data_IF_156513579744
#
_entry.id   IF_156513579744
#
_cell.length_a   1.000
_cell.length_b   1.000
_cell.length_c   1.000
_cell.angle_alpha   90.00
_cell.angle_beta   90.00
_cell.angle_gamma   90.00
#
_symmetry.space_group_name_H-M   'P 1'
#
loop_
_entity.id
_entity.type
_entity.pdbx_description
1 polymer ?
#
# COMPACT_ATOMS: atom_id res chain seq x y z
N UNK A 1 7.02 0.88 3.34
CA UNK A 1 7.58 -0.21 2.53
C UNK A 1 6.85 0.24 1.26
N UNK A 2 5.84 0.46 1.25
CA UNK A 2 4.80 0.18 0.14
C UNK A 2 4.71 0.65 -0.96
N UNK A 3 5.38 2.38 -0.71
CA UNK A 3 5.37 3.48 -1.80
C UNK A 3 6.49 3.12 -2.98
N UNK A 4 7.66 3.30 -1.99
CA UNK A 4 9.15 2.84 -2.97
C UNK A 4 8.54 1.75 -3.80
N UNK A 5 8.02 0.39 -3.33
CA UNK A 5 7.52 -0.49 -4.27
C UNK A 5 6.77 -0.49 -5.38
N UNK A 6 5.65 0.40 -5.45
CA UNK A 6 4.54 0.51 -5.81
C UNK A 6 5.21 1.12 -7.49
N UNK A 7 6.27 2.52 -6.81
CA UNK A 7 6.97 3.19 -8.14
C UNK A 7 7.81 2.50 -8.68
N UNK A 8 8.05 0.88 -8.21
CA UNK A 8 9.09 0.08 -9.10
C UNK A 8 8.06 -0.89 -9.71
N UNK A 9 6.92 -0.79 -9.48
CA UNK A 9 5.74 -1.81 -10.47
C UNK A 9 5.22 -0.85 -11.50
N UNK A 10 5.37 0.75 -11.16
CA UNK A 10 4.63 1.72 -12.45
C UNK A 10 5.72 2.36 -12.96
N UNK A 11 6.92 1.93 -12.64
CA UNK A 11 8.17 2.07 -13.71
C UNK A 11 8.41 0.87 -14.67
N UNK A 12 8.21 -0.40 -13.82
CA UNK A 12 7.84 -1.86 -15.01
C UNK A 12 6.74 -1.72 -16.07
N UNK A 13 5.32 -0.93 -15.79
CA UNK A 13 4.29 -1.36 -16.72
C UNK A 13 4.43 0.27 -17.38
N UNK A 14 5.90 1.53 -17.03
CA UNK A 14 6.17 2.16 -17.99
C UNK A 14 6.80 2.07 -19.08
N UNK A 15 7.75 1.20 -18.81
CA UNK A 15 9.08 0.68 -19.53
C UNK A 15 8.64 -0.89 -20.37
N UNK A 16 7.54 -1.19 -19.86
CA UNK A 16 6.69 -2.38 -21.04
C UNK A 16 5.52 -1.54 -21.82
N UNK A 17 5.50 -0.33 -22.03
CA UNK A 17 4.80 0.17 -22.78
C UNK A 17 3.23 -0.62 -22.15
N UNK A 18 2.87 -0.58 -21.00
CA UNK A 18 1.59 -1.02 -21.03
C UNK A 18 0.36 0.29 -20.45
N UNK A 19 -0.71 0.07 -20.66
CA UNK A 19 -1.72 1.00 -20.06
C UNK A 19 -1.66 1.11 -18.29
N UNK A 20 -1.21 -0.09 -17.77
CA UNK A 20 -1.22 -0.58 -16.09
C UNK A 20 -1.10 0.83 -15.62
N UNK A 21 -1.38 0.65 -14.16
CA UNK A 21 -1.25 2.52 -13.35
C UNK A 21 -0.71 1.50 -12.37
N UNK A 22 0.02 1.76 -10.89
CA UNK A 22 -0.36 1.24 -10.01
C UNK A 22 -0.57 2.38 -9.26
N UNK A 23 -1.06 1.56 -8.09
CA UNK A 23 -2.02 2.15 -6.57
C UNK A 23 -1.31 1.96 -5.39
N UNK A 24 -0.76 2.88 -4.77
CA UNK A 24 -0.45 2.97 -3.20
C UNK A 24 -1.15 3.46 -2.35
N UNK A 25 -1.48 2.90 -1.32
CA UNK A 25 -2.78 3.25 0.31
C UNK A 25 -1.82 3.21 1.17
N UNK A 26 -1.77 4.36 1.69
CA UNK A 26 -0.79 4.83 3.13
C UNK A 26 -1.62 5.85 3.31
N UNK A 27 -1.43 5.99 4.92
CA UNK A 27 -2.15 7.18 5.76
C UNK A 27 -1.59 8.52 5.96
N UNK A 28 -2.07 9.16 6.41
CA UNK A 28 -1.35 10.34 6.86
C UNK A 28 0.03 10.89 7.66
N UNK A 29 -0.08 9.79 8.89
CA UNK A 29 1.36 10.01 9.16
C UNK A 29 2.35 9.17 8.06
N UNK A 30 2.34 8.44 7.39
CA UNK A 30 3.27 7.65 5.87
C UNK A 30 3.86 8.48 4.75
N UNK A 31 2.63 9.81 4.70
CA UNK A 31 2.95 10.88 3.96
C UNK A 31 4.28 11.50 4.34
N UNK A 32 4.85 11.65 5.95
CA UNK A 32 6.19 12.40 6.32
C UNK A 32 6.93 11.48 6.05
N UNK A 33 7.12 10.14 5.69
CA UNK A 33 8.36 9.42 5.65
C UNK A 33 8.95 9.72 4.53
N UNK A 34 10.18 9.79 5.02
CA UNK A 34 11.38 10.62 3.67
C UNK A 34 11.08 9.54 2.50
N UNK A 35 11.50 8.20 2.54
CA UNK A 35 10.98 7.46 1.39
C UNK A 35 9.92 8.16 0.46
N UNK A 36 8.78 8.51 1.01
CA UNK A 36 7.71 8.47 0.46
C UNK A 36 7.86 9.88 -0.30
N UNK A 37 8.32 10.82 0.01
CA UNK A 37 8.55 12.02 -0.15
C UNK A 37 9.59 12.03 -1.79
N UNK A 38 10.55 11.20 -1.23
CA UNK A 38 11.44 10.55 -2.27
C UNK A 38 11.36 10.10 -3.65
N UNK A 39 10.28 9.53 -3.52
CA UNK A 39 8.89 8.60 -4.16
C UNK A 39 8.10 9.52 -5.03
N UNK A 40 8.05 10.26 -4.02
CA UNK A 40 6.89 11.90 -5.06
C UNK A 40 7.55 12.19 -6.60
N UNK A 41 9.11 13.25 -5.68
CA UNK A 41 9.80 13.57 -6.82
C UNK A 41 10.42 12.67 -7.84
N UNK A 42 10.54 11.13 -7.47
CA UNK A 42 11.05 9.88 -8.56
C UNK A 42 9.82 9.85 -9.58
N UNK A 43 8.93 9.86 -9.04
CA UNK A 43 7.81 9.47 -9.59
C UNK A 43 7.40 10.78 -10.65
N UNK A 44 7.81 12.00 -9.98
CA UNK A 44 6.94 12.88 -11.34
C UNK A 44 8.60 13.21 -12.05
N UNK A 45 9.34 13.10 -11.78
CA UNK A 45 10.46 13.41 -12.64
C UNK A 45 10.48 12.27 -13.79
N UNK A 46 9.95 10.81 -13.55
CA UNK A 46 9.78 10.06 -14.32
C UNK A 46 8.56 9.92 -15.18
N UNK A 47 7.48 10.79 -14.87
CA UNK A 47 6.14 10.44 -15.55
C UNK A 47 5.32 9.43 -15.23
N UNK A 48 5.93 8.52 -13.65
CA UNK A 48 5.12 7.56 -13.43
C UNK A 48 3.63 7.20 -13.47
N UNK A 49 3.11 6.23 -14.43
CA UNK A 49 1.85 5.89 -13.91
C UNK A 49 1.61 5.38 -12.73
N UNK A 50 1.44 6.48 -11.35
CA UNK A 50 1.63 5.97 -10.02
C UNK A 50 0.28 6.94 -9.39
N UNK A 51 -0.62 6.04 -8.93
CA UNK A 51 -1.33 6.87 -8.06
C UNK A 51 -1.18 6.70 -6.48
N UNK A 52 -0.72 8.14 -5.63
CA UNK A 52 -0.95 7.63 -4.38
C UNK A 52 -2.07 7.75 -3.97
N UNK A 53 -2.66 7.47 -2.83
CA UNK A 53 -3.68 7.34 -2.59
C UNK A 53 -3.22 7.89 -1.02
N UNK A 54 -3.53 8.41 -0.66
CA UNK A 54 -3.92 9.03 0.97
C UNK A 54 -5.21 8.96 1.68
N UNK A 55 -5.23 7.76 2.43
CA UNK A 55 -6.36 7.70 3.44
C UNK A 55 -6.40 8.81 4.87
N UNK A 56 -6.80 9.95 4.72
CA UNK A 56 -5.97 10.75 5.65
C UNK A 56 -7.28 10.75 6.91
N UNK A 57 -7.18 10.21 7.94
CA UNK A 57 -8.42 10.11 9.02
C UNK A 57 -7.48 10.95 10.36
N UNK A 58 -6.64 11.34 9.67
CA UNK A 58 -6.04 12.64 11.07
C UNK A 58 -5.31 12.21 11.90
N UNK A 59 -4.92 10.61 11.85
CA UNK A 59 -4.04 10.31 13.02
C UNK A 59 -3.45 9.54 12.80
N UNK A 60 -2.04 9.44 12.82
CA UNK A 60 -1.40 8.33 12.86
C UNK A 60 -0.91 7.63 14.39
N UNK A 61 -1.70 6.66 14.60
CA UNK A 61 -1.85 6.25 16.07
C UNK A 61 -2.57 6.76 17.03
N UNK A 62 -2.01 7.94 17.84
CA UNK A 62 -2.48 9.27 18.23
C UNK A 62 -2.43 10.29 18.45
N UNK A 63 -1.39 10.40 17.09
CA UNK A 63 -1.09 11.42 16.87
C UNK A 63 -1.52 12.50 15.74
N UNK A 64 -1.91 13.49 16.10
CA UNK A 64 -2.88 14.21 14.98
C UNK A 64 -2.03 15.00 13.88
N UNK A 65 -2.56 14.84 13.00
CA UNK A 65 -1.88 15.15 11.56
C UNK A 65 -0.80 16.76 11.83
N UNK A 66 -1.43 17.67 12.12
CA UNK A 66 -1.50 18.74 12.71
C UNK A 66 -0.15 18.96 13.22
N UNK A 67 0.18 18.22 14.44
CA UNK A 67 1.37 18.90 15.40
C UNK A 67 2.31 18.07 14.87
N UNK A 68 2.42 17.43 13.77
CA UNK A 68 3.58 16.95 12.74
C UNK A 68 3.77 17.21 11.67
N UNK A 69 2.89 18.02 10.90
CA UNK A 69 2.57 18.59 10.11
C UNK A 69 2.41 20.24 9.65
N UNK A 70 3.57 20.67 8.80
CA UNK A 70 3.09 21.95 8.55
C UNK A 70 2.17 22.18 7.85
N UNK A 71 1.90 21.79 6.86
CA UNK A 71 0.66 22.04 5.44
C UNK A 71 0.15 20.61 5.54
N UNK A 72 -0.98 20.23 6.46
CA UNK A 72 -1.83 19.43 6.80
C UNK A 72 -2.99 18.85 5.55
N UNK A 73 -3.40 20.05 4.60
CA UNK A 73 -4.08 19.37 3.33
C UNK A 73 -2.56 18.50 2.72
N UNK A 74 -3.02 17.20 2.23
CA UNK A 74 -1.56 16.51 2.27
C UNK A 74 -1.88 16.34 0.87
N UNK A 75 -3.03 16.84 0.00
CA UNK A 75 -3.32 16.39 -1.60
C UNK A 75 -2.18 18.12 -2.07
N UNK A 76 -1.96 19.19 -1.24
CA UNK A 76 -1.11 20.41 -1.79
C UNK A 76 0.31 20.04 -1.66
N UNK A 77 1.19 19.00 -1.20
CA UNK A 77 2.10 18.30 -1.72
C UNK A 77 2.41 18.13 -3.30
N UNK A 78 1.18 17.69 -4.10
CA UNK A 78 0.93 17.18 -5.21
C UNK A 78 1.73 18.41 -5.80
N UNK A 79 1.25 19.38 -6.16
CA UNK A 79 1.86 20.59 -6.54
C UNK A 79 3.34 20.94 -6.56
N UNK A 80 3.86 20.75 -5.43
CA UNK A 80 5.00 20.58 -4.88
C UNK A 80 6.14 19.88 -5.56
N UNK A 81 5.51 18.81 -5.96
CA UNK A 81 6.29 17.80 -6.85
C UNK A 81 5.99 17.97 -8.20
N UNK A 82 4.79 18.69 -9.34
CA UNK A 82 4.78 18.88 -9.94
C UNK A 82 3.70 17.70 -10.69
N UNK A 83 3.25 17.32 -9.37
CA UNK A 83 1.99 16.15 -9.38
C UNK A 83 0.60 16.99 -9.46
N UNK A 84 -0.27 16.18 -10.23
CA UNK A 84 -1.68 16.50 -10.48
C UNK A 84 -2.52 15.76 -9.18
N UNK A 85 -3.08 16.70 -8.20
CA UNK A 85 -3.71 16.38 -7.28
C UNK A 85 -5.13 16.37 -6.46
N UNK A 86 -6.06 15.55 -5.95
CA UNK A 86 -7.19 16.12 -5.70
C UNK A 86 -7.40 15.36 -4.32
N UNK A 87 -8.23 16.24 -3.45
CA UNK A 87 -8.86 15.88 -2.65
C UNK A 87 -10.35 16.09 -2.46
N UNK A 88 -10.91 14.43 -1.82
CA UNK A 88 -11.68 13.70 -1.66
C UNK A 88 -12.36 13.50 -0.43
N UNK A 89 -13.95 13.33 -0.42
CA UNK A 89 -14.92 12.81 0.68
C UNK A 89 -14.17 11.82 0.60
N UNK A 90 -13.16 10.71 1.46
CA UNK A 90 -13.25 9.41 1.48
C UNK A 90 -14.69 8.92 1.64
N UNK A 91 -15.51 9.28 2.31
CA UNK A 91 -16.71 8.44 3.05
C UNK A 91 -18.05 8.73 1.85
N UNK A 92 -17.96 8.98 0.87
CA UNK A 92 -18.69 8.94 0.00
C UNK A 92 -17.97 7.94 -1.50
N UNK A 93 -18.33 6.41 -1.77
CA UNK A 93 -17.72 5.98 -2.82
C UNK A 93 -17.20 6.44 -4.48
N UNK A 94 -18.88 7.23 -4.32
CA UNK A 94 -19.21 7.57 -5.69
C UNK A 94 -18.20 8.87 -5.98
N UNK A 95 -17.69 10.10 -4.99
CA UNK A 95 -16.94 11.04 -5.11
C UNK A 95 -15.96 10.26 -4.99
N UNK A 96 -14.92 9.25 -4.16
CA UNK A 96 -14.21 8.50 -4.50
C UNK A 96 -13.81 7.95 -6.26
N UNK A 97 -14.90 7.49 -6.57
CA UNK A 97 -14.84 6.67 -8.13
C UNK A 97 -14.71 7.49 -9.04
N UNK A 98 -15.34 8.63 -8.84
CA UNK A 98 -14.93 9.53 -10.03
C UNK A 98 -14.05 10.19 -9.86
N UNK A 99 -13.25 10.49 -8.68
CA UNK A 99 -12.00 11.33 -8.65
C UNK A 99 -10.85 10.46 -9.15
N UNK A 100 -11.12 8.88 -8.32
CA UNK A 100 -10.43 7.91 -9.64
C UNK A 100 -10.24 7.99 -10.83
N UNK A 101 -10.89 7.80 -11.60
CA UNK A 101 -11.49 7.84 -12.80
C UNK A 101 -10.78 8.92 -13.53
N UNK A 102 -10.63 10.43 -13.02
CA UNK A 102 -10.45 11.51 -13.94
C UNK A 102 -8.67 11.09 -13.04
N UNK A 103 -7.89 10.78 -12.37
CA UNK A 103 -6.87 10.69 -11.79
C UNK A 103 -6.23 9.28 -12.77
N UNK A 104 -6.95 7.95 -12.90
CA UNK A 104 -6.83 6.74 -14.15
C UNK A 104 -6.42 7.85 -15.57
N UNK A 105 -7.28 8.68 -16.18
CA UNK A 105 -7.36 9.43 -16.92
C UNK A 105 -6.16 10.07 -16.85
N UNK A 106 -5.61 10.75 -16.15
CA UNK A 106 -4.42 11.51 -16.43
C UNK A 106 -3.19 10.53 -16.71
N UNK A 107 -3.34 9.73 -15.41
CA UNK A 107 -2.31 8.83 -15.34
C UNK A 107 -1.88 7.82 -16.80
N UNK A 108 -2.97 7.34 -17.74
CA UNK A 108 -2.97 7.45 -18.81
C UNK A 108 -2.64 7.85 -20.19
N UNK A 109 -3.00 8.80 -20.08
CA UNK A 109 -2.60 9.69 -20.98
C UNK A 109 -0.99 10.36 -20.90
N UNK A 110 0.03 10.08 -20.39
CA UNK A 110 0.97 9.83 -20.09
C UNK A 110 1.31 11.45 -19.57
N UNK A 111 0.63 11.90 -18.44
CA UNK A 111 0.83 13.20 -17.77
C UNK A 111 1.24 12.93 -16.27
N UNK A 112 2.19 11.78 -15.86
CA UNK A 112 2.56 11.77 -14.79
C UNK A 112 1.59 11.01 -13.51
N UNK A 113 2.30 11.33 -12.47
CA UNK A 113 1.45 10.48 -10.86
C UNK A 113 0.37 11.24 -10.83
N UNK A 114 -0.35 10.61 -9.90
CA UNK A 114 -1.67 11.48 -9.64
C UNK A 114 -1.86 11.24 -8.07
N UNK A 115 -2.15 11.91 -6.74
CA UNK A 115 -1.97 12.29 -5.69
C UNK A 115 -3.34 12.46 -5.01
N UNK A 116 -4.15 11.63 -4.54
CA UNK A 116 -5.45 11.79 -4.35
C UNK A 116 -5.31 11.77 -2.51
N UNK A 117 -5.84 12.46 -1.72
CA UNK A 117 -6.07 13.00 -0.73
C UNK A 117 -7.50 12.73 -0.18
N UNK A 118 -8.03 11.37 0.04
CA UNK A 118 -9.16 10.95 0.74
C UNK A 118 -9.38 11.05 2.36
N UNK A 119 -10.46 12.39 2.80
CA UNK A 119 -10.71 12.53 4.45
C UNK A 119 -11.34 11.19 4.74
N UNK A 120 -10.56 10.54 5.25
CA UNK A 120 -11.75 9.15 6.46
C UNK A 120 -12.09 8.45 7.60
N UNK A 121 -12.61 8.30 8.24
CA UNK A 121 -12.80 8.32 9.54
C UNK A 121 -12.29 6.56 9.78
N UNK A 122 -11.34 6.44 11.03
CA UNK A 122 -10.86 5.05 10.94
C UNK A 122 -11.55 4.76 12.56
N UNK A 123 -12.79 3.54 11.96
CA UNK A 123 -13.89 3.35 12.95
C UNK A 123 -13.51 2.09 14.17
N UNK A 124 -12.49 1.76 14.10
CA UNK A 124 -11.84 1.10 14.90
C UNK A 124 -10.20 1.16 15.34
N UNK A 125 -10.02 1.06 16.01
CA UNK A 125 -7.93 1.09 16.58
C UNK A 125 -7.42 0.15 15.58
N UNK A 126 -6.35 0.79 15.58
CA UNK A 126 -5.55 -0.22 15.01
C UNK A 126 -5.04 -1.11 15.50
N UNK A 127 -4.90 -1.14 17.15
CA UNK A 127 -4.65 -2.26 18.12
C UNK A 127 -5.51 -3.59 18.17
N UNK A 128 -6.80 -3.26 17.34
CA UNK A 128 -7.78 -4.09 17.09
C UNK A 128 -9.11 -3.64 17.57
N UNK A 129 -10.17 -4.53 17.82
CA UNK A 129 -11.44 -4.34 17.53
C UNK A 129 -12.46 -3.34 18.44
N UNK A 130 -11.56 -2.22 19.14
CA UNK A 130 -11.87 -1.27 20.40
C UNK A 130 -12.66 -0.29 19.20
N UNK A 131 -13.66 0.62 19.63
CA UNK A 131 -14.06 1.71 18.94
C UNK A 131 -13.04 2.62 18.98
N UNK A 132 -13.26 3.86 17.92
CA UNK A 132 -12.15 4.57 17.09
C UNK A 132 -11.60 5.76 17.93
N UNK A 133 -12.71 5.97 19.20
CA UNK A 133 -12.52 6.71 20.65
C UNK A 133 -12.08 6.27 21.39
N UNK A 134 -11.69 5.06 21.51
CA UNK A 134 -11.09 3.86 22.31
C UNK A 134 -9.31 5.41 22.61
N UNK A 135 -9.08 5.14 24.04
CA UNK A 135 -8.11 5.65 24.34
C UNK A 135 -7.88 7.01 24.76
N UNK A 136 -9.39 7.56 24.35
CA UNK A 136 -9.04 9.12 24.73
C UNK A 136 -8.59 10.01 23.58
N UNK A 137 -8.27 9.98 22.44
CA UNK A 137 -7.34 10.83 21.58
C UNK A 137 -8.72 11.34 20.76
N UNK A 138 -9.99 10.69 20.54
CA UNK A 138 -10.96 11.13 20.10
C UNK A 138 -12.32 11.26 21.08
N UNK A 139 -13.16 12.38 20.33
CA UNK A 139 -14.49 11.92 21.40
C UNK A 139 -15.45 10.75 20.73
N UNK A 140 -16.21 10.60 21.96
CA UNK A 140 -17.38 9.85 21.46
C UNK A 140 -18.35 10.43 20.51
N UNK A 141 -18.68 12.07 20.47
CA UNK A 141 -19.36 12.90 19.71
C UNK A 141 -18.88 12.70 18.48
N UNK A 142 -17.49 12.88 18.34
CA UNK A 142 -16.83 12.97 16.93
C UNK A 142 -17.14 11.32 16.00
N UNK A 143 -17.13 11.01 16.37
CA UNK A 143 -17.29 8.85 16.49
C UNK A 143 -18.76 9.12 16.01
N UNK A 144 -19.32 9.45 16.83
CA UNK A 144 -20.83 9.25 16.52
C UNK A 144 -21.39 10.41 15.41
N UNK A 145 -21.09 11.52 14.69
CA UNK A 145 -21.40 12.33 13.54
C UNK A 145 -20.04 11.92 12.60
N UNK A 146 -19.06 10.62 12.91
CA UNK A 146 -18.50 10.25 11.40
C UNK A 146 -19.38 8.37 11.48
N UNK A 147 -20.06 7.87 12.12
CA UNK A 147 -20.79 6.67 11.98
C UNK A 147 -22.24 7.49 11.49
N UNK A 148 -22.71 8.73 11.73
CA UNK A 148 -24.11 9.37 10.52
C UNK A 148 -23.51 9.15 8.71
N UNK A 149 -22.38 9.36 8.81
CA UNK A 149 -21.80 8.97 7.55
C UNK A 149 -21.10 7.89 7.06
N UNK A 150 -21.21 7.05 7.65
CA UNK A 150 -20.92 5.76 7.04
C UNK A 150 -21.08 5.63 5.61
N UNK A 151 -20.20 5.11 5.03
CA UNK A 151 -20.18 4.96 3.58
C UNK A 151 -21.53 3.80 3.14
N UNK A 152 -21.07 2.92 3.30
CA UNK A 152 -22.02 1.46 3.56
C UNK A 152 -23.76 2.09 3.43
N UNK A 153 -23.77 2.58 4.75
CA UNK A 153 -25.15 3.29 4.77
C UNK A 153 -25.54 4.40 3.86
N UNK A 154 -24.81 5.37 3.37
CA UNK A 154 -25.16 6.18 2.52
C UNK A 154 -25.41 5.76 1.22
N UNK A 155 -24.55 4.61 0.93
CA UNK A 155 -24.90 4.22 -0.80
C UNK A 155 -26.10 3.73 -0.57
N UNK A 156 -26.37 2.86 0.34
CA UNK A 156 -27.33 1.51 0.64
C UNK A 156 -28.69 3.05 0.60
N UNK A 157 -28.67 4.07 1.48
CA UNK A 157 -29.87 5.08 1.63
C UNK A 157 -30.00 5.69 -0.78
N UNK A 158 -28.95 5.87 -0.71
CA UNK A 158 -28.60 6.14 -2.12
C UNK A 158 -29.72 5.50 -3.03
N UNK A 159 -29.09 3.85 -3.12
CA UNK A 159 -29.55 3.12 -4.08
C UNK A 159 -31.15 2.66 -4.07
N UNK A 160 -31.79 2.78 -2.45
CA UNK A 160 -32.97 3.09 -2.33
C UNK A 160 -33.94 4.14 -2.51
N UNK A 161 -33.17 5.65 -2.07
CA UNK A 161 -33.54 7.13 -2.96
C UNK A 161 -33.79 6.72 -5.20
N UNK A 162 -33.21 6.09 -5.23
CA UNK A 162 -33.11 5.99 -6.74
C UNK A 162 -33.90 4.76 -7.22
N UNK A 163 -34.53 3.75 -6.38
CA UNK A 163 -35.43 3.28 -6.89
C UNK A 163 -34.70 1.75 -7.83
N UNK A 164 -33.33 1.83 -7.34
CA UNK A 164 -32.03 0.90 -7.94
C UNK A 164 -32.30 -0.14 -7.41
N UNK A 165 -32.57 -0.32 -5.82
CA UNK A 165 -32.41 -1.29 -4.81
C UNK A 165 -33.92 -1.14 -3.75
N UNK A 166 -34.57 -1.79 -3.01
CA UNK A 166 -35.06 -2.40 -1.71
C UNK A 166 -34.91 -2.22 -0.61
N UNK A 167 -35.44 -1.83 0.18
CA UNK A 167 -34.62 -2.51 1.64
C UNK A 167 -34.14 -4.27 2.06
N UNK A 168 -35.00 -5.09 1.25
CA UNK A 168 -35.40 -6.18 1.21
C UNK A 168 -33.48 -6.58 0.19
N UNK A 169 -33.18 -5.74 -0.80
CA UNK A 169 -32.13 -6.29 -1.43
C UNK A 169 -30.95 -5.93 -0.64
N UNK A 170 -31.08 -4.39 -0.38
CA UNK A 170 -30.05 -4.05 0.38
C UNK A 170 -29.70 -5.07 2.01
N UNK A 171 -30.61 -5.80 2.75
CA UNK A 171 -30.63 -7.12 3.50
C UNK A 171 -29.93 -8.25 3.30
N UNK A 172 -30.31 -8.85 1.84
CA UNK A 172 -29.95 -9.47 1.32
C UNK A 172 -28.55 -9.42 0.88
N UNK A 173 -27.86 -8.60 0.27
CA UNK A 173 -26.62 -7.97 0.07
C UNK A 173 -25.60 -7.93 1.35
N UNK A 174 -26.13 -7.21 2.86
CA UNK A 174 -25.72 -7.30 4.09
C UNK A 174 -25.28 -8.63 4.37
N UNK A 175 -26.49 -9.95 4.63
CA UNK A 175 -26.53 -10.92 5.03
C UNK A 175 -25.14 -11.76 4.10
N UNK A 176 -25.66 -11.59 2.88
CA UNK A 176 -24.37 -12.12 2.06
C UNK A 176 -23.14 -12.00 2.46
N UNK A 177 -22.89 -11.09 2.78
CA UNK A 177 -21.54 -10.35 2.93
C UNK A 177 -20.77 -10.82 4.20
N UNK A 178 -21.74 -11.11 5.58
CA UNK A 178 -21.60 -11.98 7.09
C UNK A 178 -21.80 -13.20 6.04
N UNK A 179 -22.29 -14.07 5.54
CA UNK A 179 -21.79 -15.24 5.16
C UNK A 179 -20.69 -15.60 4.70
N UNK A 180 -20.28 -14.79 3.95
CA UNK A 180 -19.18 -14.78 3.10
C UNK A 180 -18.10 -14.80 4.60
N UNK A 181 -17.77 -13.88 5.06
CA UNK A 181 -16.77 -13.53 6.21
C UNK A 181 -17.35 -14.63 7.35
N UNK A 182 -18.58 -15.27 7.80
CA UNK A 182 -18.49 -16.30 8.40
C UNK A 182 -17.81 -17.75 8.25
N UNK A 183 -18.13 -18.07 6.44
CA UNK A 183 -17.15 -19.31 5.78
C UNK A 183 -15.76 -18.84 5.74
N UNK A 184 -15.09 -17.96 5.79
CA UNK A 184 -13.82 -17.89 5.50
C UNK A 184 -13.27 -17.84 7.03
N UNK A 185 -14.04 -17.60 8.03
CA UNK A 185 -13.83 -17.32 9.36
C UNK A 185 -13.81 -19.28 9.44
N UNK A 186 -14.54 -20.27 9.34
CA UNK A 186 -14.94 -21.48 9.12
C UNK A 186 -13.89 -22.56 8.36
N UNK A 187 -12.93 -21.68 7.44
CA UNK A 187 -11.80 -22.15 6.39
C UNK A 187 -10.30 -22.36 7.28
N UNK A 188 -10.37 -20.71 8.20
CA UNK A 188 -9.11 -20.62 8.90
C UNK A 188 -9.15 -20.98 10.29
N UNK A 189 -10.15 -20.89 11.11
CA UNK A 189 -10.30 -21.39 12.07
C UNK A 189 -10.67 -22.24 12.79
N UNK A 190 -10.72 -23.00 13.98
CA UNK A 190 -11.06 -24.39 14.75
C UNK A 190 -11.42 -23.36 16.10
N UNK A 191 -12.32 -24.09 16.42
CA UNK A 191 -12.65 -24.15 18.01
C UNK A 191 -11.33 -24.28 19.17
N UNK A 192 -11.67 -23.70 19.91
CA UNK A 192 -10.09 -24.09 21.11
C UNK A 192 -10.76 -25.09 22.11
N UNK A 193 -10.12 -26.34 21.77
CA UNK A 193 -10.28 -27.90 22.71
C UNK A 193 -10.67 -27.10 24.35
N UNK A 194 -11.66 -27.28 24.55
CA UNK A 194 -11.37 -26.70 26.37
C UNK A 194 -12.03 -25.49 26.35
N UNK A 195 -11.93 -24.74 25.27
CA UNK A 195 -12.07 -23.19 25.21
C UNK A 195 -13.27 -22.66 25.64
N UNK A 196 -14.04 -21.50 25.66
CA UNK A 196 -15.11 -21.04 25.38
C UNK A 196 -16.02 -21.40 24.00
N UNK A 197 -17.43 -21.44 24.09
CA UNK A 197 -18.15 -21.82 22.59
C UNK A 197 -17.81 -20.78 21.66
N UNK A 198 -17.00 -19.30 22.02
CA UNK A 198 -17.06 -18.75 20.53
C UNK A 198 -15.07 -18.69 20.55
N UNK A 199 -14.52 -19.31 21.59
CA UNK A 199 -13.07 -19.26 21.18
C UNK A 199 -12.79 -20.18 20.08
N UNK A 200 -11.95 -19.08 19.39
CA UNK A 200 -11.37 -19.89 18.20
C UNK A 200 -9.68 -19.49 18.21
N UNK A 201 -9.19 -20.66 17.20
CA UNK A 201 -7.72 -20.31 16.91
C UNK A 201 -7.77 -21.00 15.69
N UNK A 202 -6.23 -20.29 15.28
CA UNK A 202 -6.37 -20.53 13.47
C UNK A 202 -5.93 -21.75 13.38
N UNK A 203 -6.55 -22.79 12.70
CA UNK A 203 -5.76 -23.93 12.12
C UNK A 203 -4.16 -23.93 12.24
N UNK A 204 -3.90 -24.96 12.78
CA UNK A 204 -2.54 -25.54 12.57
C UNK A 204 -1.99 -25.55 10.98
N UNK A 205 -2.55 -25.92 10.03
CA UNK A 205 -2.61 -25.96 8.78
C UNK A 205 -2.08 -24.88 7.97
N UNK A 206 -2.74 -23.34 8.08
CA UNK A 206 -2.79 -22.15 8.03
C UNK A 206 -1.51 -21.40 8.73
N UNK A 207 -0.66 -22.41 9.77
CA UNK A 207 0.71 -21.47 10.22
C UNK A 207 1.68 -21.91 9.60
N UNK A 208 2.56 -21.32 9.69
CA UNK A 208 3.83 -21.87 9.10
C UNK A 208 4.09 -22.71 9.81
N UNK A 209 4.88 -23.89 8.91
CA UNK A 209 5.80 -24.99 9.85
C UNK A 209 6.66 -24.17 10.72
N UNK A 210 6.38 -24.64 12.22
CA UNK A 210 7.14 -23.49 13.26
C UNK A 210 8.62 -24.16 12.92
N UNK A 211 8.71 -25.41 12.66
CA UNK A 211 10.16 -26.06 12.30
C UNK A 211 10.78 -25.12 11.02
N UNK A 212 10.02 -24.62 10.40
CA UNK A 212 10.34 -23.56 9.21
C UNK A 212 11.01 -22.27 9.72
N UNK A 213 12.01 -22.09 9.88
CA UNK A 213 13.01 -20.19 10.13
C UNK A 213 13.57 -19.92 8.76
N UNK A 214 12.67 -19.23 8.40
CA UNK A 214 13.13 -18.26 7.57
C UNK A 214 13.91 -17.20 7.92
N UNK A 215 15.08 -17.53 8.09
CA UNK A 215 16.52 -16.71 8.64
C UNK A 215 17.00 -15.81 7.93
N UNK A 216 16.91 -16.27 6.57
CA UNK A 216 17.31 -15.07 5.27
C UNK A 216 19.15 -15.05 5.68
N UNK A 217 19.11 -14.25 5.14
CA UNK A 217 21.15 -13.99 4.92
C UNK A 217 22.28 -13.87 6.36
N UNK A 218 21.17 -14.39 7.38
CA UNK A 218 21.52 -13.40 8.63
C UNK A 218 21.42 -14.53 9.86
N UNK A 219 20.88 -16.07 8.96
CA UNK A 219 20.53 -17.33 9.70
C UNK A 219 21.76 -17.95 9.31
N UNK A 220 21.27 -19.63 9.11
CA UNK A 220 22.44 -20.34 8.75
C UNK A 220 23.01 -20.62 7.62
N UNK A 221 22.58 -19.22 6.85
CA UNK A 221 23.07 -19.27 5.68
C UNK A 221 23.08 -20.48 4.50
N UNK A 222 21.50 -20.95 5.00
CA UNK A 222 21.26 -21.78 3.78
C UNK A 222 20.68 -21.64 2.21
N UNK A 223 20.43 -20.20 2.31
CA UNK A 223 20.25 -19.24 1.18
C UNK A 223 21.19 -19.06 0.20
N UNK A 224 22.20 -19.22 0.50
CA UNK A 224 23.62 -19.00 0.10
C UNK A 224 24.14 -20.94 -0.58
N UNK A 225 23.26 -21.60 -0.04
CA UNK A 225 24.06 -23.02 -0.68
C UNK A 225 23.63 -22.90 -2.06
N UNK A 226 24.99 -23.49 -2.57
CA UNK A 226 25.06 -23.65 -4.35
C UNK A 226 25.07 -22.70 -5.02
N UNK A 227 25.34 -20.70 -4.16
CA UNK A 227 26.30 -19.82 -4.58
C UNK A 227 27.84 -20.48 -4.99
N UNK A 228 28.44 -20.10 -6.12
CA UNK A 228 29.76 -20.60 -6.36
C UNK A 228 30.72 -19.07 -5.54
N UNK A 229 31.14 -19.62 -4.90
CA UNK A 229 31.90 -18.81 -4.33
C UNK A 229 34.06 -18.97 -4.97
N UNK A 230 34.25 -17.70 -5.66
CA UNK A 230 35.38 -17.77 -6.20
C UNK A 230 36.38 -17.26 -5.07
N UNK A 231 37.47 -17.72 -4.51
CA UNK A 231 38.86 -16.98 -4.20
C UNK A 231 39.29 -16.61 -5.47
N UNK A 232 40.85 -15.56 -5.36
CA UNK A 232 41.68 -15.24 -6.13
C UNK A 232 42.33 -16.59 -6.57
N UNK A 233 42.35 -17.42 -6.28
CA UNK A 233 43.01 -18.53 -6.61
C UNK A 233 42.96 -19.14 -7.24
N UNK A 234 41.44 -19.07 -7.70
CA UNK A 234 40.30 -19.69 -8.32
C UNK A 234 40.05 -19.39 -10.27
N UNK A 235 40.92 -18.15 -10.18
CA UNK A 235 41.42 -17.31 -11.08
C UNK A 235 42.65 -17.69 -11.82
N UNK A 236 42.61 -18.75 -13.23
CA UNK A 236 44.15 -19.14 -13.99
C UNK A 236 44.04 -17.89 -15.09
N UNK A 237 43.27 -16.96 -15.40
CA UNK A 237 43.43 -15.88 -16.32
C UNK A 237 44.32 -14.78 -15.87
N UNK A 238 44.99 -14.29 -16.69
CA UNK A 238 45.85 -13.55 -16.81
C UNK A 238 44.44 -11.97 -16.01
N UNK A 239 45.06 -11.52 -15.05
CA UNK A 239 44.13 -10.50 -14.20
C UNK A 239 44.95 -9.58 -14.66
N UNK A 240 43.98 -8.21 -14.52
CA UNK A 240 44.79 -6.80 -14.63
C UNK A 240 43.82 -6.13 -13.49
N UNK A 241 45.25 -5.12 -13.00
CA UNK A 241 45.27 -3.94 -12.05
C UNK A 241 44.52 -2.90 -12.72
N UNK A 242 42.79 -2.75 -12.18
CA UNK A 242 42.23 -1.75 -12.50
C UNK A 242 41.69 -0.96 -11.07
N UNK A 243 40.74 0.29 -11.37
CA UNK A 243 40.23 0.84 -9.97
C UNK A 243 38.98 0.05 -9.80
N UNK A 244 38.38 -0.12 -8.51
CA UNK A 244 37.40 -0.70 -8.01
C UNK A 244 36.18 0.12 -8.97
N UNK A 245 36.06 1.09 -8.94
CA UNK A 245 34.93 1.73 -9.44
C UNK A 245 35.25 1.06 -10.92
N UNK A 246 35.92 1.46 -11.28
CA UNK A 246 35.89 1.02 -13.10
C UNK A 246 35.49 -0.58 -13.62
N UNK A 247 36.11 -1.42 -12.03
CA UNK A 247 35.98 -2.90 -12.31
C UNK A 247 34.38 -3.12 -12.32
N UNK A 248 33.47 -2.58 -11.09
CA UNK A 248 32.16 -2.28 -11.16
C UNK A 248 31.41 -2.12 -11.83
N UNK A 249 31.91 -0.59 -12.66
CA UNK A 249 31.15 0.01 -13.92
C UNK A 249 31.08 -1.19 -14.88
N UNK A 250 32.30 -1.45 -15.33
CA UNK A 250 32.30 -2.57 -16.41
C UNK A 250 31.49 -4.14 -16.49
N UNK A 251 31.43 -4.27 -15.30
CA UNK A 251 30.84 -5.71 -14.65
C UNK A 251 29.06 -5.32 -14.75
N UNK A 252 28.71 -3.97 -14.64
CA UNK A 252 27.46 -3.65 -14.70
C UNK A 252 27.08 -3.27 -15.95
N UNK A 253 27.75 -3.07 -16.85
CA UNK A 253 27.76 -2.63 -17.98
C UNK A 253 27.22 -3.93 -19.26
N UNK A 254 28.90 -4.82 -18.96
CA UNK A 254 28.57 -6.13 -19.24
C UNK A 254 27.33 -7.19 -19.26
N UNK A 255 26.96 -7.04 -17.58
CA UNK A 255 25.16 -7.39 -17.78
C UNK A 255 24.08 -7.05 -18.44
N UNK A 256 24.25 -5.37 -18.41
CA UNK A 256 22.93 -4.91 -19.20
C UNK A 256 23.08 -5.15 -20.53
N UNK A 257 24.07 -4.93 -21.61
CA UNK A 257 24.58 -5.74 -22.29
C UNK A 257 24.16 -7.16 -22.99
N UNK A 258 23.69 -7.99 -21.99
CA UNK A 258 23.23 -9.30 -21.90
C UNK A 258 22.07 -9.68 -21.28
N UNK A 259 21.57 -8.93 -20.36
CA UNK A 259 20.53 -9.53 -19.98
C UNK A 259 19.50 -7.84 -19.62
N UNK A 260 18.51 -7.89 -20.54
CA UNK A 260 17.51 -6.46 -20.45
C UNK A 260 16.91 -6.74 -19.28
N UNK A 261 16.73 -7.80 -18.42
CA UNK A 261 16.28 -7.30 -17.32
C UNK A 261 16.89 -6.38 -16.29
N UNK A 262 18.03 -6.33 -16.52
CA UNK A 262 18.97 -5.37 -15.35
C UNK A 262 19.02 -4.16 -15.95
N UNK A 263 18.31 -3.67 -14.78
CA UNK A 263 18.33 -2.19 -14.70
C UNK A 263 19.54 -1.65 -13.45
N UNK A 264 20.36 -0.61 -13.83
CA UNK A 264 20.90 0.42 -12.57
C UNK A 264 20.23 1.53 -12.46
N UNK A 265 19.61 1.53 -11.02
CA UNK A 265 19.18 3.01 -10.41
C UNK A 265 19.79 3.82 -9.62
N UNK A 266 19.88 4.90 -9.32
CA UNK A 266 20.96 5.25 -8.45
C UNK A 266 20.86 6.76 -8.60
N UNK A 267 21.66 7.85 -8.01
CA UNK A 267 21.38 9.04 -7.96
C UNK A 267 23.24 9.50 -8.06
N UNK A 268 23.47 10.35 -9.22
CA UNK A 268 25.31 10.66 -8.93
C UNK A 268 25.87 9.68 -9.15
#
# INVERSE_FOLDING_TARGET
GGVPLAAGSAWAHKHADTRNVAVTYFGDGAANIGSTLETFNLAAAWDLPLCFFVENNLYAVSTHVSEVTGESRLSARGPGFGMASWKVDGMDPLAVYLTMQDALEHMRSGRGPALIEADVYRFFHQNGPFPGSAFRYRSKEEEAEWRARDPIDQVARHLVRRGIMNDEQVQTVTARAKDVMAGILGELTEAVPGGKPDERRIKQAEWPDPAFVDIGVRGDLSELEGLRWSDREDFSAETAEVKFIDAVAGVMNRRMETDDRIVVLGED
#
